data_IF_690895109426
#
_entry.id   IF_690895109426
#
_cell.length_a   1.000
_cell.length_b   1.000
_cell.length_c   1.000
_cell.angle_alpha   90.00
_cell.angle_beta   90.00
_cell.angle_gamma   90.00
#
_symmetry.space_group_name_H-M   'P 1'
#
loop_
_entity.id
_entity.type
_entity.pdbx_description
1 polymer ?
#
# COMPACT_ATOMS: atom_id res chain seq x y z
N UNK A 1 9.82 14.95 -15.58
CA UNK A 1 11.01 15.92 -14.84
C UNK A 1 11.66 14.77 -13.74
N UNK A 2 12.47 14.95 -14.07
CA UNK A 2 13.79 13.59 -13.02
C UNK A 2 13.46 13.59 -11.47
N UNK A 3 12.92 12.82 -11.07
CA UNK A 3 12.66 12.91 -9.46
C UNK A 3 14.08 12.84 -8.56
N UNK A 4 15.02 12.18 -9.34
CA UNK A 4 16.25 12.87 -9.15
C UNK A 4 17.40 14.06 -8.60
N UNK A 5 16.69 15.07 -10.49
CA UNK A 5 16.58 16.16 -9.82
C UNK A 5 16.14 17.04 -8.77
N UNK A 6 15.17 16.83 -8.13
CA UNK A 6 14.46 17.41 -7.32
C UNK A 6 15.06 16.66 -5.81
N UNK A 7 15.34 15.20 -6.05
CA UNK A 7 16.09 14.97 -4.76
C UNK A 7 17.76 15.99 -4.38
N UNK A 8 18.42 15.93 -5.74
CA UNK A 8 19.70 16.20 -5.97
C UNK A 8 19.17 17.91 -5.27
N UNK A 9 18.65 18.69 -5.51
CA UNK A 9 18.28 19.81 -4.80
C UNK A 9 17.89 20.08 -3.42
N UNK A 10 17.18 19.25 -3.34
CA UNK A 10 16.96 19.38 -2.00
C UNK A 10 17.63 18.65 -1.30
N UNK A 11 18.99 17.74 -1.64
CA UNK A 11 19.83 17.50 -0.93
C UNK A 11 20.96 18.35 -0.89
N UNK A 12 21.23 19.31 -2.18
CA UNK A 12 22.09 19.92 -2.19
C UNK A 12 21.73 21.47 -1.09
N UNK A 13 20.34 21.77 -0.60
CA UNK A 13 19.99 22.61 -0.10
C UNK A 13 20.11 22.52 1.48
N UNK A 14 21.68 21.73 1.61
CA UNK A 14 22.50 21.39 3.13
C UNK A 14 22.88 22.48 3.71
N UNK A 15 22.94 23.90 3.57
CA UNK A 15 22.88 25.16 4.33
C UNK A 15 21.52 25.89 4.90
N UNK A 16 20.58 24.63 4.90
CA UNK A 16 19.56 25.03 6.00
C UNK A 16 20.17 24.90 7.34
N UNK A 17 19.81 25.97 8.23
CA UNK A 17 20.13 26.16 9.56
C UNK A 17 18.70 25.29 9.99
N UNK A 18 19.58 24.20 10.76
CA UNK A 18 18.50 23.04 11.68
C UNK A 18 18.37 23.57 12.69
N UNK A 19 18.99 25.15 12.86
CA UNK A 19 18.05 25.38 14.78
C UNK A 19 17.41 26.36 14.55
N UNK A 20 16.77 26.70 13.46
CA UNK A 20 16.00 27.61 13.99
C UNK A 20 14.63 26.90 12.39
N UNK A 21 13.10 26.92 13.16
CA UNK A 21 12.31 26.39 13.09
C UNK A 21 11.98 27.18 11.19
N UNK A 22 11.51 26.29 10.77
CA UNK A 22 11.21 26.91 9.18
C UNK A 22 10.30 26.42 8.37
N UNK A 23 9.62 26.95 7.59
CA UNK A 23 8.38 26.21 6.55
C UNK A 23 9.15 25.05 6.13
N UNK A 24 8.42 24.08 5.40
CA UNK A 24 8.84 23.35 4.13
C UNK A 24 9.13 24.00 2.93
N UNK A 25 9.99 23.88 1.82
CA UNK A 25 10.33 24.39 1.35
C UNK A 25 9.13 23.89 -0.05
N UNK A 26 8.50 25.03 -0.92
CA UNK A 26 7.92 24.64 -2.06
C UNK A 26 7.87 23.99 -2.95
N UNK A 27 9.31 23.73 -3.00
CA UNK A 27 9.57 22.61 -4.19
C UNK A 27 9.65 20.45 -3.19
N UNK A 28 9.91 21.13 -1.96
CA UNK A 28 9.75 19.98 -1.24
C UNK A 28 8.08 19.34 -1.32
N UNK A 29 7.56 20.70 -0.88
CA UNK A 29 5.64 19.95 -1.36
C UNK A 29 5.38 19.72 -2.18
N UNK A 30 5.46 20.30 -3.13
CA UNK A 30 5.68 19.75 -4.72
C UNK A 30 5.78 18.35 -5.17
N UNK A 31 7.18 18.21 -4.33
CA UNK A 31 7.58 16.78 -5.21
C UNK A 31 6.39 15.65 -3.84
N UNK A 32 6.23 15.97 -2.97
CA UNK A 32 6.10 15.06 -1.88
C UNK A 32 4.34 14.79 -2.69
N UNK A 33 3.77 15.73 -2.91
CA UNK A 33 2.02 16.45 -3.63
C UNK A 33 1.69 15.44 -4.84
N UNK A 34 3.22 15.60 -5.80
CA UNK A 34 3.01 15.01 -7.09
C UNK A 34 3.29 13.05 -7.07
N UNK A 35 4.46 13.04 -5.90
CA UNK A 35 4.72 12.06 -5.66
C UNK A 35 3.75 10.69 -5.25
N UNK A 36 2.83 11.47 -4.15
CA UNK A 36 1.57 10.54 -3.46
C UNK A 36 0.28 10.59 -4.50
N UNK A 37 0.12 11.89 -5.16
CA UNK A 37 -0.95 11.97 -6.22
C UNK A 37 -0.34 10.26 -7.19
N UNK A 38 0.85 10.31 -7.54
CA UNK A 38 1.42 9.52 -8.34
C UNK A 38 1.30 7.94 -8.35
N UNK A 39 1.48 7.39 -7.16
CA UNK A 39 1.61 6.12 -6.00
C UNK A 39 0.19 6.23 -6.46
N UNK A 40 -0.87 6.89 -6.44
CA UNK A 40 -2.32 6.52 -5.95
C UNK A 40 -2.71 6.23 -7.07
N UNK A 41 -2.15 6.86 -8.39
CA UNK A 41 -2.60 6.58 -9.57
C UNK A 41 -3.54 8.10 -10.01
N UNK A 42 -3.89 9.17 -9.26
CA UNK A 42 -4.84 9.83 -9.01
C UNK A 42 -3.85 10.93 -10.26
N UNK A 43 -5.60 11.42 -11.09
CA UNK A 43 -5.40 12.46 -11.87
C UNK A 43 -5.19 13.50 -10.91
N UNK A 44 -4.84 15.11 -11.47
CA UNK A 44 -4.82 16.35 -10.90
C UNK A 44 -6.24 16.76 -10.58
N UNK A 45 -7.43 16.41 -11.16
CA UNK A 45 -8.49 16.83 -10.98
C UNK A 45 -9.63 15.95 -9.96
N UNK A 46 -8.34 14.63 -9.83
CA UNK A 46 -8.60 13.80 -8.96
C UNK A 46 -8.27 14.22 -7.41
N UNK A 47 -7.75 14.73 -7.23
CA UNK A 47 -6.68 15.54 -6.13
C UNK A 47 -7.38 17.07 -5.99
N UNK A 48 -7.81 17.16 -7.09
CA UNK A 48 -8.56 18.73 -6.68
C UNK A 48 -9.94 18.50 -6.29
N UNK A 49 -10.59 17.36 -6.46
CA UNK A 49 -12.22 16.48 -6.00
C UNK A 49 -12.07 16.11 -4.55
N UNK A 50 -11.28 15.61 -4.21
CA UNK A 50 -10.43 15.19 -2.85
C UNK A 50 -10.35 16.39 -1.85
N UNK A 51 -9.65 17.13 -2.14
CA UNK A 51 -9.32 18.46 -1.14
C UNK A 51 -10.29 19.60 -1.71
N UNK A 52 -11.26 19.86 -2.48
CA UNK A 52 -12.20 21.10 -2.55
C UNK A 52 -11.23 22.25 -3.13
N UNK A 53 -10.37 21.96 -3.73
CA UNK A 53 -10.34 22.91 -4.74
C UNK A 53 -10.06 22.77 -6.08
N UNK A 54 -9.15 24.00 -6.32
CA UNK A 54 -9.71 24.15 -8.24
C UNK A 54 -8.32 23.42 -8.55
N UNK A 55 -8.62 22.56 -9.47
CA UNK A 55 -7.43 22.07 -10.48
C UNK A 55 -6.31 23.04 -10.75
N UNK A 56 -6.40 24.28 -11.06
CA UNK A 56 -5.04 24.91 -11.19
C UNK A 56 -4.21 25.46 -9.45
N UNK A 57 -5.40 25.58 -8.47
CA UNK A 57 -4.90 25.32 -7.46
C UNK A 57 -3.13 24.05 -6.98
N UNK A 58 -4.01 22.92 -7.22
CA UNK A 58 -3.47 21.45 -7.59
C UNK A 58 -2.07 21.90 -8.15
N UNK A 59 -2.41 22.27 -9.63
CA UNK A 59 -1.20 22.21 -10.68
C UNK A 59 -0.38 23.41 -10.09
N UNK A 60 -0.53 24.35 -9.11
CA UNK A 60 0.51 25.81 -9.05
C UNK A 60 1.35 24.91 -7.91
N UNK A 61 0.67 23.85 -7.27
CA UNK A 61 1.53 23.38 -5.79
C UNK A 61 2.65 22.39 -6.63
N UNK A 62 1.89 22.12 -7.26
CA UNK A 62 3.15 20.57 -7.83
C UNK A 62 4.19 21.24 -8.72
N UNK A 63 3.60 22.78 -9.16
CA UNK A 63 4.72 23.64 -10.22
C UNK A 63 5.86 24.14 -9.17
N UNK A 64 5.65 24.06 -7.48
CA UNK A 64 6.08 24.68 -6.13
C UNK A 64 5.89 26.31 -6.55
N UNK A 65 4.65 27.02 -6.73
CA UNK A 65 4.53 27.89 -6.90
C UNK A 65 3.73 28.28 -5.37
N UNK A 66 3.57 29.51 -4.45
CA UNK A 66 2.72 29.82 -3.36
C UNK A 66 1.72 29.73 -3.45
N UNK A 67 0.96 29.10 -2.71
CA UNK A 67 -0.28 28.80 -2.22
C UNK A 67 -1.06 28.65 -1.04
N UNK A 68 -2.10 29.57 -0.84
CA UNK A 68 -2.54 29.74 0.53
C UNK A 68 -2.63 28.67 1.10
N UNK A 69 -2.43 29.05 3.15
CA UNK A 69 -2.81 27.91 3.83
C UNK A 69 -3.73 26.73 4.04
N UNK A 70 -4.65 27.61 3.82
CA UNK A 70 -5.72 26.71 3.80
C UNK A 70 -6.36 25.79 2.31
N UNK A 71 -5.65 26.41 1.55
CA UNK A 71 -5.53 24.92 0.31
C UNK A 71 -4.61 24.56 0.29
N UNK A 72 -3.07 24.13 1.11
CA UNK A 72 -2.24 23.35 1.37
C UNK A 72 -2.93 22.30 2.65
N UNK A 73 -3.42 22.82 3.55
CA UNK A 73 -3.96 21.93 4.78
C UNK A 73 -5.05 20.78 4.16
N UNK A 74 -5.79 21.76 2.75
CA UNK A 74 -7.03 20.61 2.36
C UNK A 74 -6.24 19.72 1.79
N UNK A 75 -5.15 20.09 0.52
CA UNK A 75 -4.16 19.02 -0.04
C UNK A 75 -3.73 18.41 0.92
N UNK A 76 -3.49 18.65 2.05
CA UNK A 76 -2.75 17.46 2.78
C UNK A 76 -3.57 16.38 3.54
N UNK A 77 -4.66 16.86 3.99
CA UNK A 77 -5.33 16.21 4.42
C UNK A 77 -6.38 14.90 3.57
N UNK A 78 -6.20 15.48 2.27
CA UNK A 78 -6.69 14.82 1.22
C UNK A 78 -5.84 13.55 1.17
N UNK A 79 -4.40 13.21 0.93
CA UNK A 79 -3.35 12.70 0.70
C UNK A 79 -3.18 12.12 1.86
N UNK A 80 -4.11 12.12 3.46
CA UNK A 80 -3.94 11.17 4.52
C UNK A 80 -2.63 12.54 5.47
N UNK A 81 -2.42 13.19 5.47
CA UNK A 81 -1.67 13.85 6.30
C UNK A 81 -2.39 14.86 7.46
N UNK A 82 -1.52 15.66 8.10
CA UNK A 82 -1.78 16.78 9.27
C UNK A 82 -2.23 17.48 8.23
N UNK A 83 -2.83 18.91 9.06
CA UNK A 83 -3.01 20.28 9.02
C UNK A 83 -1.54 20.70 9.28
N UNK A 84 -1.24 21.51 8.39
CA UNK A 84 -0.14 22.08 8.45
C UNK A 84 1.54 21.68 8.23
N UNK A 85 1.34 20.28 7.84
CA UNK A 85 1.81 19.37 7.45
C UNK A 85 3.27 20.38 6.50
N UNK A 86 2.20 20.90 5.04
CA UNK A 86 2.79 21.76 4.59
C UNK A 86 3.12 23.13 4.07
N UNK A 87 3.32 24.12 5.29
CA UNK A 87 3.80 25.25 5.51
C UNK A 87 4.06 25.49 7.23
N UNK A 88 3.80 24.68 7.78
CA UNK A 88 4.14 24.96 9.73
C UNK A 88 5.48 24.75 9.66
N UNK A 89 6.11 25.83 10.44
CA UNK A 89 7.47 25.78 10.58
C UNK A 89 8.09 24.94 11.40
N UNK A 90 8.85 23.77 10.69
CA UNK A 90 9.32 22.77 12.07
C UNK A 90 11.17 22.88 11.47
N UNK A 91 11.86 22.62 13.26
CA UNK A 91 12.62 21.86 12.63
C UNK A 91 13.35 20.90 11.66
N UNK A 92 14.34 21.58 10.72
CA UNK A 92 14.62 20.56 9.42
C UNK A 92 15.54 19.85 10.49
N UNK A 93 15.13 18.48 10.24
CA UNK A 93 16.38 17.00 10.43
C UNK A 93 17.63 17.56 10.06
N UNK A 94 18.86 17.40 10.54
CA UNK A 94 20.13 17.41 9.88
C UNK A 94 20.32 16.40 8.45
N UNK A 95 21.32 16.43 7.74
CA UNK A 95 21.69 16.05 6.37
C UNK A 95 21.76 14.43 7.26
N UNK A 96 22.66 13.84 8.00
CA UNK A 96 22.43 12.46 9.04
C UNK A 96 21.14 11.73 9.04
N UNK A 97 20.88 12.85 9.81
CA UNK A 97 19.09 12.32 10.92
C UNK A 97 18.67 12.19 9.13
N UNK A 98 18.34 12.83 8.14
CA UNK A 98 17.44 12.83 6.77
C UNK A 98 17.95 10.75 5.96
N UNK A 99 19.66 11.04 6.05
CA UNK A 99 19.63 9.92 5.89
C UNK A 99 19.43 8.57 6.43
N UNK A 100 19.75 8.45 7.47
CA UNK A 100 19.35 7.92 8.81
C UNK A 100 17.55 7.22 8.59
N UNK A 101 16.89 8.39 8.69
CA UNK A 101 15.61 7.96 8.62
C UNK A 101 15.52 7.61 7.29
N UNK A 102 15.69 8.26 5.99
CA UNK A 102 15.36 7.81 4.68
C UNK A 102 15.72 6.46 4.41
N UNK A 103 16.59 5.99 4.95
CA UNK A 103 17.72 4.60 4.78
C UNK A 103 16.89 3.68 5.51
N UNK A 104 16.56 3.81 6.91
CA UNK A 104 15.76 3.17 7.78
C UNK A 104 14.28 2.55 7.02
N UNK A 105 13.93 4.06 6.53
CA UNK A 105 12.40 3.94 5.93
C UNK A 105 11.88 3.13 4.50
N UNK A 106 12.84 3.45 3.81
CA UNK A 106 13.23 3.27 2.30
C UNK A 106 13.93 1.90 2.39
N UNK A 107 14.92 1.99 2.96
CA UNK A 107 15.62 0.41 2.72
C UNK A 107 14.48 -0.59 2.97
N UNK A 108 13.71 -0.85 3.58
CA UNK A 108 13.16 -2.12 4.08
C UNK A 108 11.83 -1.89 3.65
N UNK A 109 11.50 -0.97 1.92
CA UNK A 109 10.66 -0.84 0.98
C UNK A 109 10.69 -1.61 0.26
N UNK A 110 10.24 -3.01 -0.42
CA UNK A 110 9.95 -3.72 -1.37
C UNK A 110 8.98 -3.36 -2.79
N UNK A 111 9.20 -3.26 -3.77
CA UNK A 111 8.19 -3.08 -4.89
C UNK A 111 7.73 -4.55 -5.18
N UNK A 112 6.35 -4.67 -4.91
CA UNK A 112 5.69 -6.13 -5.09
C UNK A 112 4.60 -6.07 -6.28
N UNK A 113 4.82 -6.31 -7.49
CA UNK A 113 4.25 -6.41 -8.97
C UNK A 113 2.57 -6.73 -8.34
N UNK A 114 1.63 -6.28 -8.39
CA UNK A 114 0.54 -6.79 -8.23
C UNK A 114 -0.70 -6.73 -9.24
N UNK A 115 -1.82 -7.14 -9.29
CA UNK A 115 -2.58 -7.45 -10.54
C UNK A 115 -4.14 -7.81 -10.08
N UNK A 116 -5.25 -7.11 -10.45
CA UNK A 116 -6.72 -7.44 -10.37
C UNK A 116 -6.58 -9.04 -10.22
N UNK A 117 -7.03 -9.61 -9.05
CA UNK A 117 -7.23 -10.93 -9.04
C UNK A 117 -8.62 -11.70 -9.60
N UNK A 118 -8.62 -11.68 -10.83
CA UNK A 118 -9.80 -11.86 -11.68
C UNK A 118 -9.43 -13.36 -12.00
N UNK A 119 -8.78 -13.70 -12.11
CA UNK A 119 -8.36 -15.31 -12.91
C UNK A 119 -7.54 -16.35 -12.19
N UNK A 120 -7.81 -17.13 -12.51
CA UNK A 120 -7.43 -18.70 -11.75
C UNK A 120 -5.87 -18.39 -11.44
N UNK A 121 -4.96 -17.89 -12.71
CA UNK A 121 -3.49 -18.14 -12.29
C UNK A 121 -3.35 -17.16 -11.22
N UNK A 122 -4.52 -16.12 -10.88
CA UNK A 122 -4.00 -14.71 -9.91
C UNK A 122 -4.19 -16.10 -8.14
N UNK A 123 -5.52 -16.64 -8.40
CA UNK A 123 -5.64 -17.58 -7.50
C UNK A 123 -4.58 -18.24 -7.02
N UNK A 124 -4.25 -19.04 -7.92
CA UNK A 124 -3.04 -19.98 -8.18
C UNK A 124 -1.82 -19.81 -7.83
N UNK A 125 -1.59 -18.34 -8.21
CA UNK A 125 -0.02 -17.76 -7.52
C UNK A 125 -0.19 -17.56 -6.18
N UNK A 126 -1.66 -17.14 -5.75
CA UNK A 126 -1.68 -16.79 -4.33
C UNK A 126 -1.73 -17.95 -2.97
N UNK A 127 -2.40 -19.00 -3.41
CA UNK A 127 -2.28 -20.10 -2.72
C UNK A 127 -1.19 -21.01 -2.13
N UNK A 128 -0.24 -20.26 -3.53
CA UNK A 128 1.30 -21.25 -3.06
C UNK A 128 1.92 -20.95 -2.08
N UNK A 129 1.63 -19.71 -1.82
CA UNK A 129 2.40 -18.84 -1.12
C UNK A 129 2.20 -19.29 0.39
N UNK A 130 2.76 -19.28 1.21
CA UNK A 130 3.17 -19.87 2.68
C UNK A 130 2.73 -19.18 3.78
N UNK A 131 1.69 -17.66 3.30
CA UNK A 131 1.22 -16.85 3.82
C UNK A 131 0.38 -15.81 3.05
N UNK A 132 -0.03 -15.25 3.73
CA UNK A 132 -1.36 -13.78 3.05
C UNK A 132 -0.92 -12.72 3.82
N UNK A 133 -0.26 -11.47 3.18
CA UNK A 133 -0.42 -10.22 3.84
C UNK A 133 -1.99 -9.61 3.22
N UNK A 134 -2.38 -8.68 4.13
CA UNK A 134 -3.47 -8.37 4.07
C UNK A 134 -3.46 -6.64 3.91
N UNK A 135 -2.99 -5.85 2.56
CA UNK A 135 -3.22 -4.60 3.12
C UNK A 135 -4.48 -3.99 2.62
N UNK A 136 -5.02 -3.14 3.92
CA UNK A 136 -6.65 -2.68 3.63
C UNK A 136 -6.86 -1.39 4.29
N UNK A 137 -6.14 -0.24 3.86
CA UNK A 137 -6.07 0.84 4.49
C UNK A 137 -7.70 1.75 3.88
N UNK A 138 -7.77 2.06 4.46
CA UNK A 138 -9.22 3.08 4.91
C UNK A 138 -10.76 2.44 4.39
N UNK A 139 -9.88 0.74 4.59
CA UNK A 139 -11.18 0.23 4.41
C UNK A 139 -12.07 -0.03 5.80
N UNK A 140 -13.23 0.45 6.16
CA UNK A 140 -14.48 0.09 6.87
C UNK A 140 -15.00 -1.16 7.14
N UNK A 141 -14.66 -1.29 8.74
CA UNK A 141 -14.61 -2.62 9.30
C UNK A 141 -16.22 -3.12 8.56
N UNK A 142 -17.38 -2.25 8.12
CA UNK A 142 -18.42 -3.41 7.50
C UNK A 142 -17.76 -4.40 6.17
N UNK A 143 -16.70 -4.61 5.63
CA UNK A 143 -15.90 -5.18 5.16
C UNK A 143 -15.22 -6.22 5.89
N UNK A 144 -15.06 -6.52 7.15
CA UNK A 144 -14.07 -7.32 7.85
C UNK A 144 -14.16 -8.40 7.48
N UNK A 145 -15.77 -8.95 7.54
CA UNK A 145 -15.91 -10.39 7.53
C UNK A 145 -15.96 -10.68 6.01
N UNK A 146 -15.85 -9.87 4.74
CA UNK A 146 -15.93 -10.12 3.76
C UNK A 146 -14.54 -10.61 3.29
N UNK A 147 -13.39 -10.10 4.37
CA UNK A 147 -11.87 -10.00 3.80
C UNK A 147 -11.77 -11.16 4.91
N UNK A 148 -12.23 -11.64 5.72
CA UNK A 148 -12.34 -12.56 6.89
C UNK A 148 -12.21 -14.01 5.55
N UNK A 149 -13.17 -13.76 5.28
CA UNK A 149 -13.82 -15.08 4.12
C UNK A 149 -12.93 -15.73 2.83
N UNK A 150 -12.10 -13.88 2.38
CA UNK A 150 -11.28 -14.34 1.25
C UNK A 150 -10.04 -15.16 1.68
N UNK A 151 -9.45 -14.54 3.05
CA UNK A 151 -8.68 -15.23 3.50
C UNK A 151 -8.51 -16.83 3.69
N UNK A 152 -10.10 -17.22 4.76
CA UNK A 152 -10.22 -18.63 5.16
C UNK A 152 -10.46 -18.82 3.87
N UNK A 153 -10.90 -18.59 2.67
CA UNK A 153 -11.44 -19.05 1.09
C UNK A 153 -9.77 -19.72 0.51
N UNK A 154 -8.85 -18.43 0.97
CA UNK A 154 -7.34 -19.08 0.20
C UNK A 154 -6.70 -19.89 1.21
N UNK A 155 -6.41 -19.89 2.12
CA UNK A 155 -6.13 -20.87 3.04
C UNK A 155 -6.29 -22.52 2.73
N UNK A 156 -8.03 -22.42 2.89
CA UNK A 156 -8.41 -23.14 2.60
C UNK A 156 -8.19 -24.09 1.35
N UNK A 157 -8.19 -23.25 0.41
CA UNK A 157 -7.66 -23.64 -1.03
C UNK A 157 -5.62 -24.42 -1.14
N UNK A 158 -5.21 -23.67 -0.23
CA UNK A 158 -4.06 -23.61 -0.32
C UNK A 158 -3.69 -25.05 0.50
N UNK A 159 -4.56 -25.40 1.83
CA UNK A 159 -4.33 -26.75 2.50
C UNK A 159 -4.80 -27.84 1.55
N UNK A 160 -6.01 -27.73 1.35
CA UNK A 160 -6.35 -28.80 0.25
C UNK A 160 -6.03 -29.30 -0.91
N UNK A 161 -5.29 -28.53 -1.40
CA UNK A 161 -4.48 -28.41 -2.60
C UNK A 161 -3.35 -29.50 -2.46
N UNK A 162 -2.67 -28.80 -1.41
CA UNK A 162 -1.19 -29.36 -0.68
C UNK A 162 -0.72 -30.93 -0.59
N UNK A 163 -2.29 -31.63 -0.94
CA UNK A 163 -1.46 -32.78 -1.73
C UNK A 163 -1.28 -34.13 -0.67
N UNK A 164 -1.40 -33.84 0.71
CA UNK A 164 -0.71 -34.88 1.88
C UNK A 164 -2.09 -35.37 2.08
N UNK A 165 -3.23 -35.06 2.74
CA UNK A 165 -4.63 -35.12 3.20
C UNK A 165 -5.49 -35.83 2.19
N UNK A 166 -5.51 -37.56 1.99
CA UNK A 166 -6.81 -38.11 1.52
C UNK A 166 -7.90 -37.85 2.75
N UNK A 167 -8.81 -36.75 3.01
CA UNK A 167 -9.79 -37.19 3.41
C UNK A 167 -10.79 -38.51 3.00
N UNK A 168 -10.71 -39.62 3.81
CA UNK A 168 -11.20 -40.83 3.40
C UNK A 168 -12.63 -40.64 3.30
N UNK A 169 -13.57 -40.32 2.75
CA UNK A 169 -14.75 -40.36 2.15
C UNK A 169 -15.63 -38.83 1.76
N UNK A 170 -14.54 -38.24 1.61
CA UNK A 170 -15.42 -36.67 0.43
C UNK A 170 -14.44 -36.72 -0.65
N UNK A 171 -15.27 -36.34 -1.57
CA UNK A 171 -14.37 -35.91 -2.60
C UNK A 171 -14.49 -34.27 -2.72
N UNK A 172 -13.16 -33.61 -2.04
CA UNK A 172 -12.51 -32.34 -2.09
C UNK A 172 -13.20 -31.92 -3.22
N UNK A 173 -13.70 -30.74 -3.43
CA UNK A 173 -14.15 -30.04 -4.59
C UNK A 173 -12.56 -29.83 -5.73
N UNK A 174 -13.20 -30.33 -6.84
CA UNK A 174 -12.18 -29.93 -7.65
C UNK A 174 -12.03 -28.63 -7.87
N UNK A 175 -10.47 -28.54 -8.20
CA UNK A 175 -9.65 -27.17 -8.01
C UNK A 175 -10.73 -26.07 -8.67
N UNK A 176 -11.00 -26.24 -9.93
CA UNK A 176 -11.91 -25.05 -10.93
C UNK A 176 -12.57 -24.59 -10.19
N UNK A 177 -13.29 -25.58 -8.90
CA UNK A 177 -14.40 -24.96 -8.58
C UNK A 177 -14.48 -24.06 -7.87
N UNK A 178 -13.33 -25.06 -6.57
CA UNK A 178 -12.38 -23.57 -5.27
C UNK A 178 -11.72 -22.35 -5.75
N UNK A 179 -11.43 -22.39 -6.86
CA UNK A 179 -10.80 -21.27 -7.48
C UNK A 179 -12.22 -20.29 -8.31
N UNK A 180 -13.26 -20.65 -8.71
CA UNK A 180 -14.18 -20.05 -8.98
C UNK A 180 -15.19 -19.60 -7.77
N UNK A 181 -15.26 -19.90 -6.49
CA UNK A 181 -15.95 -19.69 -5.84
C UNK A 181 -14.99 -18.61 -4.63
N UNK A 182 -13.60 -18.50 -4.80
CA UNK A 182 -13.14 -17.39 -4.58
C UNK A 182 -13.11 -16.68 -5.02
N UNK A 183 -12.83 -16.47 -6.72
CA UNK A 183 -13.49 -15.20 -7.36
C UNK A 183 -14.46 -15.14 -6.85
N UNK A 184 -15.48 -15.72 -6.95
CA UNK A 184 -16.94 -14.89 -6.76
C UNK A 184 -17.04 -14.25 -5.32
N UNK A 185 -16.70 -14.58 -4.47
CA UNK A 185 -15.85 -13.90 -3.49
C UNK A 185 -15.16 -12.58 -3.49
N UNK A 186 -13.96 -12.50 -4.56
CA UNK A 186 -13.15 -11.42 -4.93
C UNK A 186 -14.74 -10.55 -5.72
N UNK A 187 -15.31 -11.05 -6.87
CA UNK A 187 -16.41 -9.95 -7.40
C UNK A 187 -17.33 -9.29 -6.59
N UNK A 188 -18.04 -10.13 -5.39
CA UNK A 188 -19.05 -9.80 -4.74
C UNK A 188 -18.14 -8.53 -3.68
N UNK A 189 -17.36 -8.52 -3.25
CA UNK A 189 -15.90 -7.37 -2.62
C UNK A 189 -15.82 -6.20 -3.79
N UNK A 190 -15.66 -6.39 -5.03
CA UNK A 190 -15.19 -5.57 -5.89
C UNK A 190 -17.19 -4.93 -6.10
N UNK A 191 -18.30 -5.78 -6.17
CA UNK A 191 -19.53 -5.55 -6.54
C UNK A 191 -19.75 -4.32 -5.56
N UNK A 192 -19.71 -4.47 -4.04
CA UNK A 192 -19.48 -3.68 -3.15
C UNK A 192 -19.22 -2.54 -3.04
N UNK A 193 -18.01 -2.55 -3.73
CA UNK A 193 -17.19 -0.88 -3.91
C UNK A 193 -16.01 -0.82 -3.41
N UNK A 194 -15.13 -2.74 -3.12
CA UNK A 194 -13.58 -2.60 -3.25
C UNK A 194 -12.92 -2.92 -4.41
N UNK A 195 -11.46 -2.49 -4.27
CA UNK A 195 -10.88 -2.94 -5.39
C UNK A 195 -9.74 -3.86 -4.94
N UNK A 196 -9.80 -5.09 -5.32
CA UNK A 196 -8.81 -6.12 -4.71
C UNK A 196 -7.17 -6.60 -5.85
N UNK A 197 -6.73 -6.51 -5.46
CA UNK A 197 -5.26 -6.64 -6.18
C UNK A 197 -4.63 -7.76 -5.42
N UNK A 198 -3.40 -8.52 -6.16
CA UNK A 198 -2.99 -9.60 -5.49
C UNK A 198 -1.36 -9.39 -6.23
N UNK A 199 -0.73 -9.28 -5.48
CA UNK A 199 0.67 -10.24 -5.53
C UNK A 199 1.78 -10.88 -4.98
N UNK A 200 2.78 -11.54 -4.87
CA UNK A 200 3.55 -12.35 -4.77
C UNK A 200 4.81 -11.71 -4.57
N UNK A 201 5.30 -11.40 -3.12
CA UNK A 201 6.45 -11.60 -2.53
C UNK A 201 7.48 -12.67 -2.37
N UNK A 202 8.76 -12.51 -2.75
CA UNK A 202 9.71 -13.36 -2.43
C UNK A 202 10.48 -12.97 -0.86
N UNK A 203 10.23 -13.76 0.29
CA UNK A 203 10.55 -13.45 1.20
C UNK A 203 11.47 -14.20 1.87
N UNK A 204 12.69 -14.52 1.66
CA UNK A 204 13.41 -15.68 2.22
C UNK A 204 13.94 -15.50 3.33
N UNK A 205 13.51 -16.61 4.26
CA UNK A 205 13.82 -16.91 5.79
C UNK A 205 15.39 -17.55 6.20
N UNK A 206 15.92 -17.51 6.92
CA UNK A 206 17.16 -17.94 7.32
C UNK A 206 17.26 -19.67 7.31
N UNK A 207 15.79 -20.60 7.47
CA UNK A 207 15.64 -21.35 7.44
C UNK A 207 14.60 -22.21 6.61
N UNK A 208 13.79 -20.93 5.82
CA UNK A 208 13.01 -20.75 4.42
C UNK A 208 13.07 -20.40 3.59
N UNK A 209 14.13 -20.49 2.67
CA UNK A 209 14.60 -20.16 1.31
C UNK A 209 13.46 -19.62 0.03
N UNK A 210 12.92 -20.60 0.26
CA UNK A 210 11.68 -20.27 -0.61
C UNK A 210 10.22 -19.83 -0.23
N UNK A 211 10.36 -19.22 0.66
CA UNK A 211 9.06 -18.06 1.69
C UNK A 211 8.92 -17.42 1.15
N UNK A 212 7.12 -17.08 0.21
CA UNK A 212 6.40 -16.40 -0.23
C UNK A 212 5.87 -15.92 0.33
N UNK A 213 5.21 -14.33 -0.07
CA UNK A 213 4.20 -14.03 0.64
C UNK A 213 3.67 -13.48 0.15
N UNK A 214 1.55 -14.06 -0.36
CA UNK A 214 0.77 -13.55 -1.42
C UNK A 214 0.20 -12.24 -0.48
N UNK A 215 0.38 -10.70 -1.14
CA UNK A 215 0.14 -9.26 -0.96
C UNK A 215 -1.11 -8.86 -1.27
N UNK A 216 -2.38 -9.06 -0.76
CA UNK A 216 -3.86 -8.86 -1.00
C UNK A 216 -3.72 -7.30 -0.52
N UNK A 217 -3.65 -6.22 -1.55
CA UNK A 217 -4.19 -5.26 -1.26
C UNK A 217 -5.62 -5.05 -1.72
N UNK A 218 -6.39 -3.86 -0.38
CA UNK A 218 -8.05 -4.49 -0.60
C UNK A 218 -8.16 -2.86 -0.46
N UNK A 219 -8.77 -2.34 -1.51
CA UNK A 219 -8.84 -0.73 -0.74
C UNK A 219 -10.08 -0.05 -1.59
N UNK A 220 -10.79 0.60 -0.58
CA UNK A 220 -12.41 1.29 -1.40
C UNK A 220 -12.23 2.01 -2.47
N UNK A 221 -12.99 1.70 -3.21
CA UNK A 221 -13.23 2.47 -5.17
C UNK A 221 -14.12 4.10 -4.62
N UNK A 222 -13.86 4.48 -3.65
CA UNK A 222 -14.73 5.53 -3.38
C UNK A 222 -12.99 6.73 -2.11
N UNK A 223 -12.97 6.39 -1.64
CA UNK A 223 -11.37 7.02 -1.49
C UNK A 223 -10.18 6.99 -1.88
N UNK A 224 -10.25 5.64 -2.87
CA UNK A 224 -9.07 5.74 -3.33
C UNK A 224 -9.37 4.97 -4.87
N UNK A 225 -9.87 6.12 -5.73
CA UNK A 225 -10.38 5.21 -7.17
C UNK A 225 -8.77 4.67 -8.74
N UNK A 226 -8.00 5.39 -8.10
CA UNK A 226 -6.96 4.77 -8.65
C UNK A 226 -5.86 3.89 -8.32
N UNK A 227 -7.03 3.05 -7.64
CA UNK A 227 -6.08 1.62 -7.18
C UNK A 227 -6.24 0.70 -8.02
N UNK A 228 -7.38 0.61 -8.99
CA UNK A 228 -7.34 -0.99 -10.06
C UNK A 228 -6.39 -0.74 -11.14
N UNK A 229 -6.01 0.60 -11.50
CA UNK A 229 -4.59 0.72 -12.09
C UNK A 229 -3.44 0.61 -11.75
N UNK A 230 -3.35 0.55 -10.33
CA UNK A 230 -1.81 -0.24 -9.89
C UNK A 230 -1.37 -1.10 -10.35
N UNK A 231 0.20 -1.41 -10.68
CA UNK A 231 0.53 -2.40 -11.21
C UNK A 231 2.05 -2.39 -10.19
N UNK A 232 2.00 -2.03 -9.12
CA UNK A 232 2.61 -2.52 -7.96
C UNK A 232 2.01 -1.88 -6.65
N UNK A 233 2.86 -2.08 -5.28
CA UNK A 233 2.61 -1.71 -3.95
C UNK A 233 3.72 -1.70 -3.42
N UNK A 234 3.96 -0.80 -2.38
CA UNK A 234 5.40 -0.93 -1.50
C UNK A 234 5.10 -1.59 -0.36
N UNK A 235 5.78 -2.71 0.05
CA UNK A 235 5.61 -3.62 0.88
C UNK A 235 6.75 -3.23 2.15
N UNK A 236 6.79 -3.23 3.24
CA UNK A 236 7.94 -3.19 4.23
C UNK A 236 7.64 -4.91 4.47
N UNK A 237 9.31 -4.98 4.61
CA UNK A 237 9.77 -6.84 5.07
C UNK A 237 9.51 -6.82 5.90
N UNK A 238 9.99 -6.11 6.81
CA UNK A 238 9.68 -6.29 8.49
C UNK A 238 8.32 -6.95 8.83
N UNK A 239 7.44 -6.50 8.05
CA UNK A 239 6.40 -7.48 8.49
C UNK A 239 6.07 -8.56 7.86
N UNK A 240 7.02 -9.16 7.24
CA UNK A 240 6.76 -10.55 7.08
C UNK A 240 7.75 -11.71 7.22
N UNK A 241 8.68 -10.50 8.33
CA UNK A 241 10.27 -11.98 8.58
C UNK A 241 9.56 -12.18 9.78
N UNK A 242 10.28 -13.91 9.94
CA UNK A 242 9.41 -14.18 10.94
C UNK A 242 10.09 -14.33 12.43
N UNK A 243 11.60 -14.00 12.23
CA UNK A 243 11.78 -13.43 13.37
C UNK A 243 11.73 -12.79 14.48
N UNK A 244 10.84 -12.09 14.35
CA UNK A 244 9.99 -11.50 15.37
C UNK A 244 8.74 -11.71 15.35
N UNK A 245 8.33 -12.89 15.43
CA UNK A 245 7.30 -13.62 15.48
C UNK A 245 7.36 -14.74 16.36
N UNK A 246 6.61 -14.62 17.76
CA UNK A 246 6.07 -15.47 18.42
C UNK A 246 5.13 -16.44 18.23
N UNK A 247 5.12 -18.10 18.65
CA UNK A 247 3.90 -18.71 17.60
C UNK A 247 2.75 -18.41 17.82
N UNK A 248 2.30 -17.48 18.79
CA UNK A 248 1.09 -16.96 19.12
C UNK A 248 0.69 -15.71 18.01
N UNK A 249 1.97 -14.85 17.74
CA UNK A 249 1.84 -13.72 16.11
C UNK A 249 1.26 -14.32 14.99
N UNK A 250 1.42 -16.02 14.44
CA UNK A 250 0.68 -16.60 13.47
C UNK A 250 -0.81 -15.68 13.27
N UNK A 251 -1.14 -16.21 14.55
CA UNK A 251 -3.06 -15.77 14.49
C UNK A 251 -3.23 -14.41 14.64
N UNK A 252 -2.07 -13.57 14.34
CA UNK A 252 -2.30 -12.01 14.24
C UNK A 252 -1.97 -11.35 12.37
N UNK A 253 -1.53 -12.49 11.49
CA UNK A 253 -1.95 -12.54 10.11
C UNK A 253 -3.21 -12.66 9.82
N UNK A 254 -3.79 -13.55 11.01
CA UNK A 254 -5.32 -13.98 10.74
C UNK A 254 -6.33 -12.87 11.52
N UNK A 255 -5.59 -12.00 12.02
CA UNK A 255 -6.47 -11.02 12.43
C UNK A 255 -5.71 -9.97 13.82
N UNK A 256 -5.43 -8.54 13.01
CA UNK A 256 -5.59 -7.61 13.30
C UNK A 256 -4.73 -6.64 12.25
N UNK A 257 -5.00 -5.27 11.92
CA UNK A 257 -5.96 -3.94 12.33
C UNK A 257 -6.35 -3.54 11.09
#
# INVERSE_FOLDING_TARGET
>A
MNAKKILEKIARSSERRTDVPTPPPVELVAFIVRWARTLRNWKVSTLADFACVSISTVERVERGEKVGEEALDRIALALGYDKGAFYAPRIPLGPEQVAGETLDTLANLEEVSVAPMKTHRAVREAINCQAFLVHRPDVPDAYDQDIANLVEWLDFASFSLAGEFHLDGEELPGRRKLYNDILTSVAEMERRGLTVLVGVMHAPQPNLPDWKVAILSITPKLTDPGAIKRDCVFVDRRSVVLSDMSFGDISSIIRSS
#
